data_IF_397975294374
#
_entry.id   IF_397975294374
#
_cell.length_a   1.000
_cell.length_b   1.000
_cell.length_c   1.000
_cell.angle_alpha   90.00
_cell.angle_beta   90.00
_cell.angle_gamma   90.00
#
_symmetry.space_group_name_H-M   'P 1'
#
loop_
_entity.id
_entity.type
_entity.pdbx_description
1 polymer ?
#
# COMPACT_ATOMS: atom_id res chain seq x y z
N UNK A 1 2.07 -11.41 5.35
CA UNK A 1 1.91 -10.89 6.22
C UNK A 1 3.55 -9.88 6.38
N UNK A 2 4.20 -10.38 5.41
CA UNK A 2 6.14 -9.80 5.08
C UNK A 2 5.63 -8.71 4.22
N UNK A 3 5.07 -8.13 3.57
CA UNK A 3 4.63 -6.99 2.91
C UNK A 3 4.45 -5.92 4.26
N UNK A 4 3.51 -6.32 4.98
CA UNK A 4 2.99 -5.13 5.58
C UNK A 4 4.20 -5.01 6.74
N UNK A 5 5.48 -6.15 7.18
CA UNK A 5 6.27 -5.77 7.74
C UNK A 5 7.04 -5.02 7.30
N UNK A 6 6.94 -4.94 5.65
CA UNK A 6 8.61 -4.18 5.19
C UNK A 6 7.70 -2.58 5.18
N UNK A 7 6.41 -2.18 5.36
CA UNK A 7 5.73 -1.13 5.25
C UNK A 7 6.27 -0.64 6.53
N UNK A 8 5.83 -1.59 7.59
CA UNK A 8 5.95 -0.96 8.58
C UNK A 8 7.24 -0.61 9.32
N UNK A 9 8.10 -1.51 8.90
CA UNK A 9 10.23 -1.21 9.18
C UNK A 9 9.86 0.49 8.13
N UNK A 10 9.51 0.65 7.25
CA UNK A 10 10.23 1.61 6.39
C UNK A 10 9.32 3.03 7.36
N UNK A 11 8.84 3.06 8.10
CA UNK A 11 7.80 3.94 8.84
C UNK A 11 6.44 4.60 8.67
N UNK A 12 5.82 3.00 7.44
CA UNK A 12 4.09 3.56 7.61
C UNK A 12 3.58 3.10 8.53
N UNK A 13 2.45 3.95 8.69
CA UNK A 13 1.09 3.59 9.32
C UNK A 13 0.38 2.85 9.03
N UNK A 14 0.24 1.52 9.19
CA UNK A 14 -0.74 0.46 8.63
C UNK A 14 -1.68 0.44 9.15
N UNK A 15 -3.00 -0.17 9.24
CA UNK A 15 -4.04 -0.68 9.67
C UNK A 15 -4.59 -1.88 8.53
N UNK A 16 -4.93 -2.88 9.20
CA UNK A 16 -5.46 -4.07 8.16
C UNK A 16 -7.25 -3.88 8.18
N UNK A 17 -7.58 -3.77 6.81
CA UNK A 17 -8.87 -3.64 7.07
C UNK A 17 -9.62 -4.67 7.37
N UNK A 18 -10.69 -4.97 8.32
CA UNK A 18 -11.25 -6.26 8.59
C UNK A 18 -12.36 -6.13 7.95
N UNK A 19 -12.42 -7.21 7.41
CA UNK A 19 -13.71 -7.99 6.47
C UNK A 19 -15.04 -7.89 7.11
N UNK A 20 -15.97 -7.06 6.97
CA UNK A 20 -17.26 -7.46 7.04
C UNK A 20 -17.77 -8.47 6.51
N UNK A 21 -18.48 -9.62 7.30
CA UNK A 21 -18.61 -11.44 6.56
C UNK A 21 -19.71 -10.56 5.26
N UNK A 22 -19.86 -9.63 4.46
CA UNK A 22 -20.66 -9.11 3.16
C UNK A 22 -20.06 -10.10 1.80
N UNK A 23 -20.08 -11.06 1.63
CA UNK A 23 -19.80 -11.48 0.48
C UNK A 23 -20.20 -10.62 -0.99
N UNK A 24 -18.56 -9.86 -1.65
CA UNK A 24 -18.76 -9.66 -2.61
C UNK A 24 -18.33 -8.28 -2.42
N UNK A 25 -18.32 -7.16 -1.27
CA UNK A 25 -17.35 -6.36 -1.26
C UNK A 25 -15.83 -6.23 -1.60
N UNK A 26 -15.63 -5.17 -2.46
CA UNK A 26 -14.35 -5.53 -2.80
C UNK A 26 -13.45 -4.84 -1.93
N UNK A 27 -12.93 -5.33 -0.70
CA UNK A 27 -11.99 -4.76 0.15
C UNK A 27 -10.79 -5.33 0.01
N UNK A 28 -10.40 -3.90 -0.15
CA UNK A 28 -8.54 -3.77 0.01
C UNK A 28 -7.90 -4.03 0.97
N UNK A 29 -6.45 -4.54 0.94
CA UNK A 29 -5.83 -5.48 2.35
C UNK A 29 -5.40 -4.64 3.51
N UNK A 30 -5.34 -2.89 3.15
CA UNK A 30 -4.75 -2.12 4.22
C UNK A 30 -5.22 -1.20 4.21
N UNK A 31 -5.08 -0.38 4.75
CA UNK A 31 -5.83 1.24 5.52
C UNK A 31 -3.79 1.96 5.43
N UNK A 32 -3.65 3.23 4.60
CA UNK A 32 -2.20 3.71 4.90
C UNK A 32 -2.25 5.46 4.48
N UNK A 33 -1.91 6.17 5.38
CA UNK A 33 -2.25 7.35 5.14
C UNK A 33 -3.80 8.42 4.85
N UNK A 34 -4.59 7.01 5.71
CA UNK A 34 -6.04 7.31 5.12
C UNK A 34 -6.37 7.09 4.04
N UNK A 35 -5.82 6.04 3.12
CA UNK A 35 -6.33 5.63 1.58
C UNK A 35 -5.85 3.89 1.64
N UNK A 36 -7.20 3.21 1.46
CA UNK A 36 -7.02 1.60 1.03
C UNK A 36 -5.60 1.55 0.03
N UNK A 37 -5.40 0.60 0.50
CA UNK A 37 -3.74 -0.27 -0.69
C UNK A 37 -4.37 -1.51 -0.61
N UNK A 38 -3.80 -2.21 -2.06
CA UNK A 38 -4.28 -3.42 -2.44
C UNK A 38 -2.90 -3.80 -2.56
N UNK A 39 -2.59 -4.98 -2.11
CA UNK A 39 -1.11 -5.49 -2.21
C UNK A 39 -1.23 -6.99 -2.84
N UNK A 40 -0.42 -6.97 -3.99
CA UNK A 40 -0.35 -8.03 -5.07
C UNK A 40 1.38 -8.94 -4.22
N UNK A 41 1.31 -10.32 -4.17
CA UNK A 41 2.43 -10.47 -4.36
C UNK A 41 2.79 -11.81 -5.56
N UNK A 42 2.79 -11.60 -6.54
CA UNK A 42 2.72 -12.22 -7.87
C UNK A 42 4.08 -13.88 -7.75
N UNK A 43 3.38 -14.26 -8.17
CA UNK A 43 4.53 -15.78 -8.52
C UNK A 43 4.89 -16.00 -9.83
N UNK A 44 4.23 -15.00 -10.40
CA UNK A 44 4.90 -15.39 -12.45
C UNK A 44 6.62 -14.75 -12.38
N UNK A 45 6.87 -15.24 -13.52
CA UNK A 45 8.02 -15.08 -14.31
C UNK A 45 7.91 -14.00 -15.47
N UNK A 46 6.56 -13.46 -15.32
CA UNK A 46 6.48 -12.58 -17.23
C UNK A 46 5.31 -11.54 -16.73
N UNK A 47 6.30 -10.49 -17.63
CA UNK A 47 6.42 -9.00 -17.49
C UNK A 47 4.79 -8.69 -17.52
N UNK A 48 4.16 -9.66 -18.60
CA UNK A 48 3.02 -9.37 -19.23
C UNK A 48 1.77 -9.48 -18.19
N UNK A 49 2.22 -10.67 -17.60
CA UNK A 49 1.71 -10.80 -16.10
C UNK A 49 1.67 -9.95 -14.51
N UNK A 50 2.98 -9.11 -14.40
CA UNK A 50 2.86 -8.31 -13.59
C UNK A 50 1.78 -6.78 -14.14
N UNK A 51 1.94 -6.27 -15.52
CA UNK A 51 0.79 -5.41 -15.49
C UNK A 51 -0.51 -5.99 -15.92
N UNK A 52 -1.36 -7.54 -16.03
CA UNK A 52 -1.93 -7.82 -15.48
C UNK A 52 -2.52 -7.89 -13.86
N UNK A 53 -1.53 -8.25 -13.19
CA UNK A 53 -1.74 -7.63 -11.83
C UNK A 53 -1.77 -6.60 -11.21
N UNK A 54 -1.17 -5.33 -11.72
CA UNK A 54 -1.57 -4.05 -11.36
C UNK A 54 -2.65 -3.84 -11.69
N UNK A 55 -3.19 -3.94 -12.94
CA UNK A 55 -4.59 -3.69 -13.20
C UNK A 55 -5.86 -4.34 -12.82
N UNK A 56 -5.46 -5.62 -11.96
CA UNK A 56 -6.69 -6.19 -11.13
C UNK A 56 -6.31 -5.28 -9.73
N UNK A 57 -5.14 -5.12 -9.27
CA UNK A 57 -5.09 -3.88 -8.33
C UNK A 57 -5.50 -2.98 -8.22
N UNK A 58 -5.40 -2.20 -9.14
CA UNK A 58 -6.34 -1.09 -9.34
C UNK A 58 -7.36 -1.02 -9.24
N UNK A 59 -8.13 -2.21 -9.67
CA UNK A 59 -9.58 -2.37 -9.69
C UNK A 59 -10.23 -2.42 -8.22
N UNK A 60 -9.62 -3.05 -7.30
CA UNK A 60 -9.63 -2.49 -6.00
C UNK A 60 -9.10 -1.71 -5.39
N UNK A 61 -8.38 -1.09 -5.82
CA UNK A 61 -8.26 0.18 -4.97
C UNK A 61 -7.30 1.54 -5.71
N UNK A 62 -7.24 2.27 -5.79
CA UNK A 62 -6.46 3.02 -6.46
C UNK A 62 -4.84 3.04 -6.00
N UNK A 63 -4.76 3.01 -4.94
CA UNK A 63 -3.51 2.90 -4.15
C UNK A 63 -2.79 1.12 -4.45
N UNK A 64 -1.86 1.18 -4.71
CA UNK A 64 -1.21 -0.31 -5.25
C UNK A 64 -0.09 -0.91 -4.70
N UNK A 65 -0.04 -1.71 -3.70
CA UNK A 65 1.57 -2.33 -3.39
C UNK A 65 1.85 -3.62 -4.22
N UNK A 66 3.14 -3.43 -5.18
CA UNK A 66 3.84 -4.63 -5.93
C UNK A 66 4.72 -5.64 -4.70
N UNK A 67 4.33 -6.72 -4.20
CA UNK A 67 5.55 -7.22 -3.90
C UNK A 67 6.55 -8.24 -4.83
N UNK A 68 7.37 -8.57 -5.16
CA UNK A 68 8.10 -9.29 -6.03
C UNK A 68 9.75 -9.94 -5.36
N UNK A 69 9.13 -10.45 -4.05
CA UNK A 69 9.87 -11.46 -2.79
C UNK A 69 10.10 -12.40 -3.77
N UNK A 70 8.90 -13.37 -4.49
CA UNK A 70 8.09 -14.56 -4.94
C UNK A 70 8.22 -14.46 -6.55
N UNK A 71 9.04 -13.26 -6.95
CA UNK A 71 9.54 -13.23 -8.45
C UNK A 71 10.99 -13.48 -8.54
N UNK A 72 11.30 -14.76 -8.99
CA UNK A 72 13.03 -15.21 -8.58
C UNK A 72 13.52 -14.99 -10.13
N UNK A 73 13.01 -14.91 -10.94
CA UNK A 73 13.44 -15.22 -12.21
C UNK A 73 13.45 -13.79 -13.12
N UNK A 74 13.02 -12.73 -12.68
CA UNK A 74 12.26 -11.66 -13.26
C UNK A 74 13.42 -10.75 -12.59
N UNK A 75 14.87 -9.87 -13.23
CA UNK A 75 15.69 -8.92 -12.35
C UNK A 75 14.64 -7.82 -11.65
N UNK A 76 14.88 -7.07 -10.27
CA UNK A 76 14.18 -5.89 -9.79
C UNK A 76 13.76 -4.83 -10.68
N UNK A 77 15.17 -4.56 -11.76
CA UNK A 77 15.45 -3.63 -12.10
C UNK A 77 14.45 -3.52 -13.49
N UNK A 78 14.55 -5.03 -14.08
CA UNK A 78 13.25 -4.94 -15.13
C UNK A 78 11.47 -5.10 -14.74
N UNK A 79 11.29 -4.88 -13.32
CA UNK A 79 10.02 -5.16 -12.73
C UNK A 79 9.80 -3.51 -12.61
N UNK A 80 11.04 -2.73 -12.16
CA UNK A 80 10.37 -1.67 -11.77
C UNK A 80 10.32 -0.81 -12.66
N UNK A 81 11.08 -0.84 -14.01
CA UNK A 81 11.12 -0.34 -15.37
C UNK A 81 9.48 -0.70 -15.85
N UNK A 82 8.73 -1.40 -15.73
CA UNK A 82 7.41 -2.23 -16.37
C UNK A 82 6.18 -1.75 -15.48
N UNK A 83 6.80 -1.26 -14.24
CA UNK A 83 6.15 -0.72 -12.65
C UNK A 83 5.72 0.87 -13.43
N UNK A 84 6.79 1.08 -13.55
CA UNK A 84 7.22 3.32 -14.48
C UNK A 84 6.41 2.68 -15.73
N UNK A 85 6.30 1.98 -16.75
CA UNK A 85 5.46 2.29 -17.90
C UNK A 85 4.13 1.54 -17.20
N UNK A 86 3.50 0.70 -16.87
CA UNK A 86 2.09 0.23 -15.99
C UNK A 86 1.58 1.61 -15.44
N UNK A 87 2.29 2.74 -14.58
CA UNK A 87 1.70 3.46 -14.11
C UNK A 87 1.38 5.05 -14.84
N UNK A 88 2.26 5.27 -15.80
CA UNK A 88 2.16 5.97 -17.36
C UNK A 88 0.93 5.73 -17.84
N UNK A 89 0.72 4.34 -18.28
CA UNK A 89 -0.37 3.59 -19.34
C UNK A 89 -1.66 3.28 -18.70
N UNK A 90 -2.27 3.15 -16.92
CA UNK A 90 -3.18 2.09 -16.34
C UNK A 90 -3.33 4.08 -15.98
N UNK A 91 -4.51 4.12 -16.30
CA UNK A 91 -5.33 5.38 -15.48
C UNK A 91 -5.76 5.14 -14.05
N UNK A 92 -6.03 5.85 -13.39
CA UNK A 92 -6.68 5.74 -12.17
C UNK A 92 -5.42 5.19 -10.93
N UNK A 93 -4.20 4.93 -10.94
CA UNK A 93 -3.73 4.57 -10.20
C UNK A 93 -3.18 5.70 -9.61
N UNK A 94 -3.69 6.21 -8.12
CA UNK A 94 -3.22 7.13 -7.63
C UNK A 94 -1.45 6.92 -6.89
N UNK A 95 -1.47 6.29 -6.68
CA UNK A 95 0.31 5.40 -5.48
C UNK A 95 0.02 4.03 -6.20
N UNK A 96 1.38 3.94 -5.96
CA UNK A 96 2.63 2.99 -6.25
C UNK A 96 3.69 2.47 -6.12
N UNK A 97 3.66 1.75 -4.73
CA UNK A 97 4.34 1.02 -4.41
C UNK A 97 5.31 -0.38 -4.55
N UNK A 98 6.51 -0.25 -4.60
CA UNK A 98 7.17 -2.29 -4.90
C UNK A 98 8.02 -2.31 -4.22
N UNK A 99 7.77 -3.53 -3.83
CA UNK A 99 8.63 -3.83 -2.38
C UNK A 99 9.36 -5.06 -3.34
N UNK A 100 11.01 -4.50 -3.28
CA UNK A 100 12.06 -5.25 -3.82
C UNK A 100 12.19 -6.75 -3.11
N UNK A 101 12.70 -7.49 -3.80
CA UNK A 101 13.50 -9.24 -3.21
C UNK A 101 13.74 -8.46 -1.63
N UNK A 102 14.68 -7.81 -1.50
CA UNK A 102 15.14 -7.82 0.08
C UNK A 102 14.33 -6.48 0.72
N UNK A 103 13.15 -6.68 0.59
CA UNK A 103 12.71 -6.19 1.43
C UNK A 103 12.51 -4.28 1.18
N UNK A 104 12.98 -3.90 -0.14
CA UNK A 104 13.89 -2.56 0.15
C UNK A 104 12.21 -1.83 -0.65
N UNK A 105 11.59 -0.88 -0.21
CA UNK A 105 10.70 -0.27 -0.64
C UNK A 105 10.60 1.07 -1.77
N UNK A 106 10.27 0.86 -3.36
CA UNK A 106 10.79 2.04 -3.74
C UNK A 106 9.04 2.39 -4.26
N UNK A 107 9.12 3.72 -4.37
CA UNK A 107 8.15 4.80 -4.79
C UNK A 107 7.97 4.73 -6.00
N UNK A 108 7.06 4.25 -6.61
CA UNK A 108 6.91 4.33 -8.62
C UNK A 108 5.98 5.46 -8.83
N UNK A 109 4.90 5.52 -8.16
CA UNK A 109 4.25 6.82 -8.62
C UNK A 109 3.75 7.50 -7.43
N UNK A 110 3.81 8.48 -7.09
CA UNK A 110 2.95 9.13 -5.76
C UNK A 110 2.25 10.51 -6.46
N UNK A 111 0.85 10.22 -6.80
CA UNK A 111 -0.03 11.68 -7.17
C UNK A 111 -0.12 12.38 -5.55
N UNK A 112 0.80 13.47 -5.57
CA UNK A 112 0.54 14.57 -4.28
C UNK A 112 -0.88 15.45 -4.81
N UNK A 113 -1.78 14.93 -4.42
CA UNK A 113 -2.74 16.02 -4.20
C UNK A 113 -4.28 15.79 -3.64
N UNK A 114 -4.36 14.67 -3.50
CA UNK A 114 -5.95 14.13 -3.58
C UNK A 114 -6.21 14.17 -1.63
N UNK A 115 -6.29 14.71 -1.10
CA UNK A 115 -7.14 15.14 0.15
C UNK A 115 -8.00 13.46 0.70
N UNK A 116 -7.76 12.80 1.39
CA UNK A 116 -8.13 11.67 2.25
C UNK A 116 -9.98 11.74 2.26
N UNK A 117 -10.73 11.18 1.66
CA UNK A 117 -11.89 11.13 1.83
C UNK A 117 -12.45 11.40 3.65
N UNK A 118 -13.37 12.21 4.02
CA UNK A 118 -13.59 12.90 5.18
C UNK A 118 -14.32 11.42 6.09
N UNK A 119 -14.64 10.51 5.78
CA UNK A 119 -15.30 9.37 6.51
C UNK A 119 -14.49 8.47 6.98
N UNK A 120 -13.19 8.09 6.81
CA UNK A 120 -12.28 7.37 7.34
C UNK A 120 -11.81 7.96 9.04
N UNK A 121 -12.46 7.10 9.75
CA UNK A 121 -13.09 7.45 11.40
C UNK A 121 -11.50 6.77 11.71
N UNK A 122 -10.84 7.67 11.95
CA UNK A 122 -9.43 7.66 12.25
C UNK A 122 -9.21 7.68 13.79
N UNK A 123 -9.05 6.47 14.20
CA UNK A 123 -8.52 6.20 15.87
C UNK A 123 -7.17 6.64 16.03
N UNK A 124 -6.96 8.14 16.41
CA UNK A 124 -5.99 8.68 16.50
C UNK A 124 -5.70 7.99 18.01
N UNK A 125 -4.53 6.72 17.88
CA UNK A 125 -3.58 7.07 18.62
C UNK A 125 -3.03 8.03 19.09
N UNK A 126 -3.39 8.40 20.34
CA UNK A 126 -2.32 9.63 21.15
C UNK A 126 -1.25 8.85 21.15
N UNK A 127 -0.10 9.69 20.37
CA UNK A 127 1.60 9.25 21.22
C UNK A 127 1.37 9.23 23.27
N UNK A 128 1.54 8.29 23.39
CA UNK A 128 1.82 7.62 24.80
C UNK A 128 3.87 8.41 24.82
N UNK A 129 3.22 9.48 25.63
CA UNK A 129 4.57 9.84 25.93
C UNK A 129 3.71 11.16 27.32
N UNK A 130 3.76 10.81 28.48
CA UNK A 130 3.18 11.18 29.88
C UNK A 130 4.38 12.74 30.00
N UNK A 131 3.66 13.70 30.26
CA UNK A 131 3.27 14.22 31.72
C UNK A 131 2.58 14.74 32.38
N UNK A 132 1.55 13.52 33.27
CA UNK A 132 0.67 14.62 33.91
C UNK A 132 1.31 15.34 34.99
N UNK A 133 0.93 16.50 35.05
CA UNK A 133 1.30 17.65 36.17
C UNK A 133 -0.15 18.45 36.56
N UNK A 134 -0.93 17.71 37.41
CA UNK A 134 -2.21 17.98 37.99
C UNK A 134 -1.92 19.21 38.73
N UNK A 135 -2.99 20.13 39.22
CA UNK A 135 -3.40 21.22 40.51
C UNK A 135 -2.86 22.51 39.58
N UNK A 136 -3.58 23.51 40.22
CA UNK A 136 -4.87 23.67 40.45
C UNK A 136 -5.41 25.48 40.11
N UNK A 137 -6.42 25.76 39.83
CA UNK A 137 -7.50 26.45 39.55
C UNK A 137 -7.51 27.06 41.48
N UNK A 138 -7.12 28.18 41.49
CA UNK A 138 -8.01 29.55 42.69
C UNK A 138 -7.39 30.73 41.99
#
# INVERSE_FOLDING_TARGET
METAKALALAGYDIVFVDRPGKQGERVADILMDGDTWEMKSPRSDSLKAIEGNVKRARNQSPCVVLDSRRMRKVPGAAIERELRRCAKTIKGIRRLLFVGRHGGITTILRICGMIAPANARTVRSLPSSGVFLLLPLV
#
